data_IF_313797016251
#
_entry.id   IF_313797016251
#
_cell.length_a   1.000
_cell.length_b   1.000
_cell.length_c   1.000
_cell.angle_alpha   90.00
_cell.angle_beta   90.00
_cell.angle_gamma   90.00
#
_symmetry.space_group_name_H-M   'P 1'
#
loop_
_entity.id
_entity.type
_entity.pdbx_description
1 polymer ?
#
# COMPACT_ATOMS: atom_id res chain seq x y z
N UNK A 1 -6.84 -3.64 48.06
CA UNK A 1 -6.27 -3.66 47.43
C UNK A 1 -6.27 -4.03 45.89
N UNK A 2 -5.60 -3.11 45.00
CA UNK A 2 -5.79 -2.67 43.92
C UNK A 2 -6.03 -3.99 42.77
N UNK A 3 -7.15 -3.87 42.18
CA UNK A 3 -6.55 -4.84 40.57
C UNK A 3 -7.71 -3.53 39.91
N UNK A 4 -6.81 -2.88 39.03
CA UNK A 4 -6.57 -1.99 37.84
C UNK A 4 -5.85 -3.32 37.15
N UNK A 5 -7.18 -3.48 35.94
CA UNK A 5 -6.46 -4.16 34.65
C UNK A 5 -7.89 -5.08 34.17
N UNK A 6 -8.20 -4.59 33.08
CA UNK A 6 -7.98 -4.55 31.69
C UNK A 6 -8.64 -3.57 30.78
N UNK A 7 -8.07 -2.87 30.37
CA UNK A 7 -9.04 -1.89 28.96
C UNK A 7 -8.86 -2.67 27.66
N UNK A 8 -10.23 -3.45 27.35
CA UNK A 8 -10.50 -4.78 26.15
C UNK A 8 -10.53 -3.64 25.13
N UNK A 9 -9.67 -3.35 24.34
CA UNK A 9 -9.01 -2.92 23.32
C UNK A 9 -9.91 -3.39 22.05
N UNK A 10 -10.46 -4.41 22.47
CA UNK A 10 -11.65 -5.16 20.96
C UNK A 10 -12.25 -4.07 20.43
N UNK A 11 -12.25 -3.94 19.39
CA UNK A 11 -13.07 -3.15 18.76
C UNK A 11 -13.93 -1.63 18.65
N UNK A 12 -13.63 -0.54 18.57
CA UNK A 12 -14.68 0.56 18.68
C UNK A 12 -15.96 0.07 17.36
N UNK A 13 -16.35 -0.47 17.43
CA UNK A 13 -17.56 -1.03 16.50
C UNK A 13 -18.09 0.13 16.42
N UNK A 14 -17.91 1.36 15.17
CA UNK A 14 -19.04 1.85 14.63
C UNK A 14 -20.37 1.37 14.42
N UNK A 15 -21.06 2.07 15.58
CA UNK A 15 -22.54 1.49 15.93
C UNK A 15 -23.39 2.05 14.18
N UNK A 16 -23.45 0.65 13.64
CA UNK A 16 -23.69 0.50 12.26
C UNK A 16 -24.94 1.35 11.97
N UNK A 17 -25.43 2.86 11.74
CA UNK A 17 -26.77 3.35 11.96
C UNK A 17 -27.29 2.98 10.73
N UNK A 18 -28.93 2.82 10.68
CA UNK A 18 -29.72 1.50 9.85
C UNK A 18 -29.27 2.26 8.40
N UNK A 19 -29.27 3.16 8.10
CA UNK A 19 -29.24 3.97 6.99
C UNK A 19 -27.83 4.83 6.58
N UNK A 20 -26.76 4.53 6.98
CA UNK A 20 -25.15 4.77 6.49
C UNK A 20 -24.58 3.15 5.24
N UNK A 21 -24.59 4.01 3.81
CA UNK A 21 -23.90 2.86 2.96
C UNK A 21 -22.45 3.07 3.17
N UNK A 22 -21.55 1.99 3.09
CA UNK A 22 -20.62 1.95 2.74
C UNK A 22 -20.11 2.24 1.80
N UNK A 23 -19.24 2.73 0.78
CA UNK A 23 -18.96 2.29 -0.35
C UNK A 23 -17.31 2.42 -0.35
N UNK A 24 -16.85 1.65 -1.46
CA UNK A 24 -14.85 1.77 -1.56
C UNK A 24 -15.07 3.32 -2.65
N UNK A 25 -14.14 4.70 -2.50
CA UNK A 25 -14.58 5.76 -2.88
C UNK A 25 -13.49 5.43 -3.77
N UNK A 26 -12.44 5.41 -3.54
CA UNK A 26 -11.10 5.51 -3.83
C UNK A 26 -10.32 4.09 -3.86
N UNK A 27 -9.20 3.79 -4.78
CA UNK A 27 -8.23 3.18 -4.77
C UNK A 27 -6.69 3.70 -5.58
N UNK A 28 -5.70 2.98 -4.77
CA UNK A 28 -5.08 3.15 -5.32
C UNK A 28 -3.59 2.23 -4.59
N UNK A 29 -2.17 1.72 -5.10
CA UNK A 29 -0.99 0.57 -4.96
C UNK A 29 -0.41 0.72 -5.97
N UNK A 30 0.55 0.12 -5.36
CA UNK A 30 1.74 -0.51 -6.59
C UNK A 30 1.81 -1.92 -6.52
N UNK A 31 2.36 -2.45 -7.89
CA UNK A 31 2.06 -3.74 -7.86
C UNK A 31 3.49 -4.15 -8.41
N UNK A 32 3.58 -5.35 -8.96
CA UNK A 32 5.03 -5.85 -9.47
C UNK A 32 4.76 -5.28 -10.90
N UNK A 33 6.23 -4.61 -11.35
CA UNK A 33 6.26 -4.48 -13.31
C UNK A 33 4.92 -3.17 -13.34
N UNK A 34 4.44 -2.60 -12.42
CA UNK A 34 3.59 -1.39 -12.92
C UNK A 34 3.63 -0.47 -12.24
N UNK A 35 3.24 1.22 -13.09
CA UNK A 35 3.55 2.16 -12.40
C UNK A 35 2.56 2.87 -11.63
N UNK A 36 0.84 1.86 -12.59
CA UNK A 36 -0.15 2.84 -11.70
C UNK A 36 -1.20 1.77 -11.83
N UNK A 37 -2.22 2.19 -11.31
CA UNK A 37 -3.35 1.17 -11.56
C UNK A 37 -3.89 0.78 -12.48
N UNK A 38 -3.94 1.60 -13.60
CA UNK A 38 -4.32 1.63 -14.73
C UNK A 38 -3.53 0.30 -15.78
N UNK A 39 -2.16 0.62 -15.59
CA UNK A 39 -0.96 -0.54 -16.16
C UNK A 39 -1.38 -1.36 -15.27
N UNK A 40 -1.49 -1.73 -14.02
CA UNK A 40 -2.20 -3.37 -13.20
C UNK A 40 -3.37 -4.13 -13.89
N UNK A 41 -4.38 -2.86 -14.04
CA UNK A 41 -5.70 -3.55 -14.42
C UNK A 41 -5.45 -4.44 -15.86
N UNK A 42 -4.47 -3.34 -17.00
CA UNK A 42 -4.92 -3.59 -17.87
C UNK A 42 -3.73 -5.04 -18.30
N UNK A 43 -2.87 -5.10 -17.51
CA UNK A 43 -1.97 -6.22 -17.31
C UNK A 43 -2.31 -8.03 -16.94
N UNK A 44 -3.53 -7.29 -15.52
CA UNK A 44 -4.71 -8.40 -14.88
C UNK A 44 -5.35 -8.76 -16.44
N UNK A 45 -6.09 -8.26 -17.53
CA UNK A 45 -7.07 -8.53 -18.72
C UNK A 45 -6.56 -9.15 -19.25
N UNK A 46 -5.00 -9.01 -19.38
CA UNK A 46 -3.97 -9.41 -20.54
C UNK A 46 -3.65 -10.24 -20.15
N UNK A 47 -4.03 -11.26 -18.61
CA UNK A 47 -2.96 -12.27 -18.44
C UNK A 47 -1.87 -12.34 -18.19
N UNK A 48 -1.09 -11.19 -18.21
CA UNK A 48 0.55 -10.90 -17.68
C UNK A 48 1.04 -11.62 -16.87
N UNK A 49 2.08 -12.46 -16.94
CA UNK A 49 2.92 -12.88 -15.48
C UNK A 49 3.95 -11.39 -15.04
N UNK A 50 3.47 -11.13 -13.92
CA UNK A 50 4.29 -9.72 -13.44
C UNK A 50 4.84 -10.43 -12.53
N UNK A 51 5.52 -11.26 -11.82
CA UNK A 51 6.36 -12.09 -11.24
C UNK A 51 7.67 -12.03 -11.97
N UNK A 52 8.56 -12.01 -10.86
CA UNK A 52 10.07 -11.55 -11.37
C UNK A 52 11.36 -12.92 -10.42
N UNK A 53 11.92 -13.22 -10.96
CA UNK A 53 12.94 -14.03 -10.62
C UNK A 53 13.59 -13.42 -9.47
N UNK A 54 13.61 -14.06 -8.01
CA UNK A 54 14.67 -14.11 -7.13
C UNK A 54 15.86 -13.83 -7.21
N UNK A 55 16.64 -12.53 -6.64
CA UNK A 55 18.36 -12.53 -6.70
C UNK A 55 19.12 -13.51 -6.61
N UNK A 56 19.98 -14.04 -6.64
CA UNK A 56 20.97 -14.80 -6.70
C UNK A 56 21.12 -14.87 -5.53
N UNK A 57 21.73 -14.14 -4.73
CA UNK A 57 21.80 -13.58 -3.22
C UNK A 57 21.17 -13.89 -2.45
N UNK A 58 19.79 -13.90 -2.65
CA UNK A 58 18.93 -14.27 -2.05
C UNK A 58 18.42 -16.29 -2.08
N UNK A 59 18.88 -16.27 -2.89
CA UNK A 59 18.81 -17.75 -3.40
C UNK A 59 20.02 -18.55 -2.75
N UNK A 60 20.93 -17.66 -2.53
CA UNK A 60 22.10 -18.42 -1.67
C UNK A 60 21.71 -18.45 0.23
N UNK A 61 21.04 -17.29 0.22
CA UNK A 61 20.70 -17.34 1.68
C UNK A 61 19.96 -17.99 2.11
N UNK A 62 18.46 -17.82 1.25
CA UNK A 62 17.40 -18.52 1.82
C UNK A 62 16.75 -19.83 0.97
N UNK A 63 17.36 -20.67 0.61
CA UNK A 63 17.26 -21.94 -0.64
C UNK A 63 15.71 -22.48 -0.83
N UNK A 64 14.82 -22.55 0.77
CA UNK A 64 13.65 -22.63 0.57
C UNK A 64 12.50 -21.69 0.18
N UNK A 65 13.25 -20.34 -0.83
CA UNK A 65 12.13 -19.85 -1.50
C UNK A 65 11.52 -19.99 -2.52
N UNK A 66 10.42 -19.41 -3.00
CA UNK A 66 10.28 -20.25 -4.58
C UNK A 66 10.76 -19.17 -5.60
N UNK A 67 11.22 -19.89 -6.61
CA UNK A 67 12.24 -19.15 -7.50
C UNK A 67 11.31 -17.47 -8.47
N UNK A 68 10.63 -17.39 -8.12
CA UNK A 68 9.32 -16.23 -8.44
C UNK A 68 9.23 -15.62 -7.68
N UNK A 69 8.77 -14.37 -7.45
CA UNK A 69 8.47 -13.17 -6.41
C UNK A 69 8.11 -12.02 -7.23
N UNK A 70 6.79 -11.11 -6.37
CA UNK A 70 6.70 -9.91 -6.89
C UNK A 70 7.54 -9.08 -6.42
N UNK A 71 8.08 -8.22 -6.59
CA UNK A 71 9.05 -7.27 -6.24
C UNK A 71 8.21 -5.96 -6.38
N UNK A 72 8.26 -4.65 -5.69
CA UNK A 72 7.52 -3.56 -5.70
C UNK A 72 8.29 -2.57 -6.57
N UNK A 73 7.96 -1.74 -7.70
CA UNK A 73 8.38 -1.41 -8.61
C UNK A 73 9.22 0.26 -7.94
N UNK A 74 8.87 0.29 -6.92
CA UNK A 74 9.30 2.43 -6.48
C UNK A 74 9.76 2.01 -4.67
N UNK A 75 10.22 0.94 -4.38
CA UNK A 75 10.90 1.06 -2.76
C UNK A 75 11.78 2.03 -2.64
N UNK A 76 12.48 2.97 -3.45
CA UNK A 76 13.33 3.73 -2.85
C UNK A 76 12.94 5.64 -3.17
N UNK A 77 11.64 5.57 -3.78
CA UNK A 77 11.08 6.51 -4.13
C UNK A 77 10.72 7.34 -3.02
N UNK A 78 10.64 8.09 -2.80
CA UNK A 78 9.39 8.80 -1.76
C UNK A 78 9.74 10.04 -1.94
N UNK A 79 8.52 11.18 -1.93
CA UNK A 79 7.95 12.83 -1.83
C UNK A 79 8.42 13.56 -0.35
N UNK A 80 9.51 13.66 -0.28
CA UNK A 80 9.47 14.28 1.56
C UNK A 80 9.22 15.45 1.73
N UNK A 81 9.51 16.69 0.95
CA UNK A 81 9.29 17.99 0.68
C UNK A 81 7.71 17.87 0.66
N UNK A 82 7.06 16.93 -0.10
CA UNK A 82 5.35 17.45 -0.32
C UNK A 82 4.42 16.58 1.39
N UNK A 83 5.34 15.66 2.07
CA UNK A 83 4.61 15.15 3.06
C UNK A 83 5.27 16.11 4.62
N UNK A 84 6.73 17.03 3.93
CA UNK A 84 7.08 17.65 4.97
C UNK A 84 8.07 17.13 5.97
N UNK A 85 8.70 15.87 5.55
CA UNK A 85 9.62 15.17 6.52
C UNK A 85 11.02 15.84 5.79
N UNK A 86 11.78 15.69 6.59
CA UNK A 86 13.08 15.95 6.61
C UNK A 86 13.85 14.70 6.06
N UNK A 87 14.75 15.43 4.90
CA UNK A 87 15.61 14.08 3.91
C UNK A 87 15.95 13.35 4.70
N UNK A 88 16.36 13.42 5.83
CA UNK A 88 17.73 12.52 6.84
C UNK A 88 16.43 11.80 7.28
N UNK A 89 15.20 11.85 7.60
CA UNK A 89 13.96 11.23 8.43
C UNK A 89 13.53 10.26 7.53
N UNK A 90 13.52 10.68 6.36
CA UNK A 90 12.72 10.11 5.40
C UNK A 90 13.85 8.82 4.74
N UNK A 91 15.12 8.97 4.82
CA UNK A 91 16.23 7.87 4.62
C UNK A 91 15.98 6.73 5.66
N UNK A 92 15.33 6.79 6.98
CA UNK A 92 15.42 6.32 8.29
C UNK A 92 13.98 5.72 8.40
N UNK A 93 12.98 6.60 7.43
CA UNK A 93 11.56 5.96 7.59
C UNK A 93 11.91 4.47 6.54
N UNK A 94 11.08 3.59 7.38
CA UNK A 94 10.61 2.18 6.50
C UNK A 94 9.94 2.60 5.25
N UNK A 95 10.30 1.68 4.43
CA UNK A 95 9.90 1.99 2.86
C UNK A 95 8.50 1.71 2.86
N UNK A 96 7.72 0.99 3.55
CA UNK A 96 6.23 0.32 3.09
C UNK A 96 5.55 1.81 4.21
N UNK A 97 6.10 2.30 5.02
CA UNK A 97 5.46 3.44 5.38
C UNK A 97 5.97 4.92 4.67
N UNK A 98 6.41 5.02 3.93
CA UNK A 98 6.48 5.71 2.99
C UNK A 98 5.67 5.58 1.53
N UNK A 99 5.62 4.19 1.10
CA UNK A 99 4.47 3.98 0.16
C UNK A 99 3.29 4.23 0.55
N UNK A 100 2.55 3.98 1.89
CA UNK A 100 1.55 3.87 2.35
C UNK A 100 0.96 5.28 1.99
N UNK A 101 1.76 6.26 2.57
CA UNK A 101 1.57 7.48 2.93
C UNK A 101 1.06 8.21 1.27
N UNK A 102 1.77 7.78 0.12
CA UNK A 102 1.82 8.18 -1.17
C UNK A 102 0.74 7.71 -1.22
N UNK A 103 0.70 6.48 -1.44
CA UNK A 103 -0.88 5.81 -2.07
C UNK A 103 -2.30 6.54 -1.16
N UNK A 104 -1.97 6.49 0.03
CA UNK A 104 -3.17 7.56 0.66
C UNK A 104 -3.86 8.43 0.21
N UNK A 105 -2.24 9.08 -0.41
CA UNK A 105 -2.78 10.21 -1.14
C UNK A 105 -3.47 10.31 -2.26
N UNK A 106 -2.85 9.72 -2.99
CA UNK A 106 -3.61 9.24 -4.50
C UNK A 106 -4.95 8.58 -4.51
N UNK A 107 -5.26 7.39 -3.31
CA UNK A 107 -6.40 6.95 -3.15
C UNK A 107 -7.50 7.88 -3.06
N UNK A 108 -7.25 9.22 -2.52
CA UNK A 108 -7.58 10.16 -1.85
C UNK A 108 -8.10 11.12 -3.19
N UNK A 109 -7.25 11.37 -4.13
CA UNK A 109 -7.21 12.05 -5.73
C UNK A 109 -8.18 11.47 -6.38
N UNK A 110 -8.12 9.92 -6.53
CA UNK A 110 -8.75 8.84 -7.36
C UNK A 110 -10.00 9.20 -7.32
N UNK A 111 -10.98 9.43 -5.83
CA UNK A 111 -12.29 9.83 -5.47
C UNK A 111 -12.65 11.13 -5.92
N UNK A 112 -11.42 12.17 -5.95
CA UNK A 112 -11.20 13.37 -6.24
C UNK A 112 -12.18 13.53 -8.01
N UNK A 113 -11.53 12.26 -8.94
CA UNK A 113 -11.46 12.41 -10.47
C UNK A 113 -12.67 11.75 -10.72
N UNK A 114 -13.29 11.10 -9.99
CA UNK A 114 -14.95 10.19 -10.32
C UNK A 114 -15.54 11.17 -9.81
N UNK A 115 -15.43 12.18 -9.39
CA UNK A 115 -16.74 13.51 -9.23
C UNK A 115 -16.61 14.52 -10.64
N UNK A 116 -15.33 14.46 -10.99
CA UNK A 116 -15.38 15.51 -12.63
C UNK A 116 -16.25 14.67 -13.81
N UNK A 117 -16.33 13.39 -13.56
CA UNK A 117 -17.07 13.11 -14.82
C UNK A 117 -18.36 12.52 -15.11
N UNK A 118 -19.27 13.08 -13.81
CA UNK A 118 -20.63 13.59 -13.65
C UNK A 118 -21.25 15.00 -13.06
#
# INVERSE_FOLDING_TARGET
MLSKGVRDLSMRSYAKCPDEEIVISGISGQFPKTRDMNEFAKNLYEKVDLSEEVDELWKEVLPEIPDKIGKAANVKKFDATFFGVHYKQAHLTDPSMRFILECSYESILDLEALKKHN
#
